data_IF_236880125323
#
_entry.id   IF_236880125323
#
_cell.length_a   1.000
_cell.length_b   1.000
_cell.length_c   1.000
_cell.angle_alpha   90.00
_cell.angle_beta   90.00
_cell.angle_gamma   90.00
#
_symmetry.space_group_name_H-M   'P 1'
#
loop_
_entity.id
_entity.type
_entity.pdbx_description
1 polymer ?
#
# COMPACT_ATOMS: atom_id res chain seq x y z
N UNK A 1 39.93 0.39 -36.70
CA UNK A 1 38.93 0.23 -38.13
C UNK A 1 38.92 1.45 -38.48
N UNK A 2 39.24 1.77 -39.53
CA UNK A 2 38.79 3.13 -40.48
C UNK A 2 37.65 3.40 -40.37
N UNK A 3 37.09 4.82 -39.90
CA UNK A 3 35.46 4.80 -39.58
C UNK A 3 35.60 5.79 -41.19
N UNK A 4 34.79 5.11 -41.89
CA UNK A 4 34.84 5.69 -43.52
C UNK A 4 33.30 7.21 -43.17
N UNK A 5 33.49 8.16 -43.33
CA UNK A 5 32.53 9.21 -42.88
C UNK A 5 31.62 9.08 -44.32
N UNK A 6 30.80 8.63 -43.80
CA UNK A 6 29.36 8.50 -44.57
C UNK A 6 28.83 10.09 -44.59
N UNK A 7 29.46 10.73 -45.53
CA UNK A 7 28.77 12.04 -45.99
C UNK A 7 27.67 12.16 -46.82
N UNK A 8 26.84 13.09 -46.71
CA UNK A 8 25.25 12.65 -47.69
C UNK A 8 26.24 13.22 -48.95
N UNK A 9 25.46 12.27 -49.54
CA UNK A 9 25.91 11.33 -51.32
C UNK A 9 25.23 12.19 -52.09
N UNK A 10 25.14 13.20 -53.07
CA UNK A 10 24.09 13.73 -53.47
C UNK A 10 24.32 12.71 -55.22
N UNK A 11 23.28 11.90 -55.72
CA UNK A 11 23.65 11.28 -56.48
C UNK A 11 23.51 11.82 -57.48
N UNK A 12 24.16 11.65 -58.94
CA UNK A 12 23.87 12.30 -60.13
C UNK A 12 22.78 12.68 -60.61
N UNK A 13 22.05 12.09 -60.18
CA UNK A 13 20.17 12.46 -60.63
C UNK A 13 19.73 13.31 -59.27
N UNK A 14 20.37 13.90 -58.57
CA UNK A 14 19.94 14.62 -57.63
C UNK A 14 18.83 14.15 -56.63
N UNK A 15 19.26 12.87 -56.56
CA UNK A 15 18.65 11.54 -55.14
C UNK A 15 19.33 11.99 -54.01
N UNK A 16 19.01 12.58 -52.85
CA UNK A 16 19.74 13.03 -51.66
C UNK A 16 19.62 11.48 -50.90
N UNK A 17 21.10 10.41 -51.01
CA UNK A 17 21.12 9.42 -50.17
C UNK A 17 21.43 9.54 -48.69
N UNK A 18 20.46 9.56 -47.92
CA UNK A 18 20.41 9.11 -46.34
C UNK A 18 21.32 8.27 -45.59
N UNK A 19 21.85 7.91 -45.20
CA UNK A 19 22.67 7.05 -43.86
C UNK A 19 21.48 6.47 -44.09
N UNK A 20 22.02 5.26 -43.83
CA UNK A 20 20.79 3.88 -43.68
C UNK A 20 20.44 3.76 -42.26
N UNK A 21 21.11 4.79 -41.13
CA UNK A 21 20.77 4.71 -39.98
C UNK A 21 20.26 5.85 -39.28
N UNK A 22 19.72 6.61 -40.64
CA UNK A 22 19.19 8.30 -40.55
C UNK A 22 17.97 7.80 -40.14
N UNK A 23 16.99 7.91 -39.13
CA UNK A 23 15.34 7.74 -38.51
C UNK A 23 14.90 8.80 -39.67
N UNK A 24 14.27 8.71 -41.13
CA UNK A 24 13.26 9.42 -41.67
C UNK A 24 12.64 10.31 -41.36
N UNK A 25 11.90 9.56 -39.92
CA UNK A 25 10.83 10.67 -39.16
C UNK A 25 11.41 11.60 -38.87
N UNK A 26 12.62 11.65 -38.57
CA UNK A 26 13.40 13.32 -37.73
C UNK A 26 13.90 14.00 -38.80
N UNK A 27 13.64 13.52 -40.13
CA UNK A 27 14.67 14.42 -41.25
C UNK A 27 13.16 15.19 -41.55
N UNK A 28 13.27 16.58 -41.24
CA UNK A 28 12.47 17.63 -41.95
C UNK A 28 13.26 18.08 -43.48
N UNK A 29 12.75 17.77 -44.60
CA UNK A 29 13.41 17.90 -45.70
C UNK A 29 12.63 19.95 -46.32
N UNK A 30 13.98 20.83 -47.12
CA UNK A 30 13.32 21.87 -46.84
C UNK A 30 13.97 22.05 -48.30
N UNK A 31 12.76 22.29 -49.39
CA UNK A 31 13.32 22.74 -50.79
C UNK A 31 13.57 24.06 -50.66
N UNK A 32 14.37 24.81 -50.55
CA UNK A 32 14.10 26.46 -50.55
C UNK A 32 13.90 26.89 -51.85
N UNK A 33 13.69 26.41 -53.14
CA UNK A 33 13.40 26.79 -54.34
C UNK A 33 12.07 26.76 -54.55
N UNK A 34 11.41 25.93 -53.66
CA UNK A 34 9.82 25.24 -54.37
C UNK A 34 9.12 25.45 -53.42
N UNK A 35 9.44 25.72 -52.15
CA UNK A 35 8.84 26.09 -50.95
C UNK A 35 8.80 27.38 -50.09
N UNK A 36 7.75 28.21 -50.15
CA UNK A 36 7.56 29.61 -50.16
C UNK A 36 8.39 29.40 -48.13
N UNK A 37 8.56 31.46 -48.55
CA UNK A 37 9.78 31.38 -47.05
C UNK A 37 8.07 31.55 -45.83
N UNK A 38 7.49 31.52 -45.85
CA UNK A 38 6.26 31.27 -44.77
C UNK A 38 6.17 30.01 -44.85
N UNK A 39 6.37 28.73 -45.24
CA UNK A 39 6.75 27.24 -45.26
C UNK A 39 7.71 26.76 -44.55
N UNK A 40 8.97 27.41 -45.13
CA UNK A 40 10.35 26.78 -44.16
C UNK A 40 10.52 27.50 -43.19
N UNK A 41 9.92 29.04 -42.64
CA UNK A 41 9.97 28.92 -41.48
C UNK A 41 9.00 28.28 -40.64
N UNK A 42 7.81 28.12 -40.69
CA UNK A 42 6.71 27.05 -40.29
C UNK A 42 7.48 25.50 -39.94
N UNK A 43 8.25 25.17 -40.78
CA UNK A 43 8.90 23.88 -40.54
C UNK A 43 10.55 24.27 -39.77
N UNK A 44 10.83 24.89 -40.02
CA UNK A 44 12.11 25.32 -39.11
C UNK A 44 11.41 25.47 -37.62
N UNK A 45 10.48 26.17 -37.18
CA UNK A 45 9.95 26.43 -36.46
C UNK A 45 9.06 25.07 -35.53
N UNK A 46 8.53 24.11 -36.29
CA UNK A 46 7.88 23.49 -36.24
C UNK A 46 9.18 21.83 -35.61
N UNK A 47 10.47 22.00 -36.18
CA UNK A 47 11.46 21.45 -35.94
C UNK A 47 12.44 21.83 -34.83
N UNK A 48 12.46 23.16 -34.38
CA UNK A 48 13.02 24.21 -32.96
C UNK A 48 12.06 23.47 -32.10
N UNK A 49 11.09 23.68 -32.09
CA UNK A 49 9.39 23.34 -31.11
C UNK A 49 9.89 21.88 -31.09
N UNK A 50 9.99 20.94 -32.20
CA UNK A 50 10.65 19.43 -31.75
C UNK A 50 12.00 19.11 -30.92
N UNK A 51 12.60 20.12 -31.19
CA UNK A 51 13.71 19.59 -30.69
C UNK A 51 14.23 20.01 -29.25
N UNK A 52 13.62 21.58 -29.38
CA UNK A 52 13.41 22.13 -27.71
C UNK A 52 12.42 21.67 -26.84
N UNK A 53 11.65 20.77 -27.75
CA UNK A 53 10.68 19.83 -26.73
C UNK A 53 11.22 18.82 -26.19
N UNK A 54 12.61 18.22 -26.71
CA UNK A 54 12.63 16.85 -26.68
C UNK A 54 14.41 17.43 -25.59
N UNK A 55 14.99 18.08 -25.83
CA UNK A 55 16.28 18.25 -25.10
C UNK A 55 16.01 19.12 -24.18
N UNK A 56 14.57 19.55 -23.38
CA UNK A 56 14.17 20.36 -22.69
C UNK A 56 13.37 19.79 -21.79
N UNK A 57 12.76 18.42 -22.78
CA UNK A 57 12.30 16.96 -21.96
C UNK A 57 13.55 16.34 -21.02
N UNK A 58 14.43 16.17 -22.32
CA UNK A 58 15.58 15.43 -21.63
C UNK A 58 16.34 16.06 -20.11
N UNK A 59 16.66 17.36 -19.66
CA UNK A 59 16.93 17.56 -18.89
C UNK A 59 15.93 18.00 -17.53
N UNK A 60 14.45 18.74 -17.86
CA UNK A 60 14.03 18.95 -16.99
C UNK A 60 13.16 17.34 -16.62
N UNK A 61 13.36 16.34 -17.62
CA UNK A 61 12.72 14.87 -17.52
C UNK A 61 13.18 14.64 -16.24
N UNK A 62 14.75 13.99 -16.13
CA UNK A 62 14.94 13.49 -15.55
C UNK A 62 15.03 13.73 -13.85
N UNK A 63 15.11 15.59 -14.00
CA UNK A 63 14.77 15.76 -12.49
C UNK A 63 13.35 15.62 -11.69
N UNK A 64 12.49 15.49 -12.68
CA UNK A 64 10.78 15.44 -12.48
C UNK A 64 10.51 14.06 -12.33
N UNK A 65 11.31 13.07 -13.23
CA UNK A 65 10.93 11.92 -13.19
C UNK A 65 11.52 11.33 -11.77
N UNK A 66 12.75 11.77 -11.25
CA UNK A 66 13.24 11.34 -9.78
C UNK A 66 12.64 11.79 -8.87
N UNK A 67 11.97 13.00 -9.11
CA UNK A 67 11.26 13.72 -7.77
C UNK A 67 9.85 13.14 -7.78
N UNK A 68 9.48 12.22 -8.48
CA UNK A 68 7.78 11.71 -8.64
C UNK A 68 8.10 10.32 -8.27
N UNK A 69 9.62 9.55 -8.44
CA UNK A 69 9.60 8.22 -7.98
C UNK A 69 10.00 8.26 -6.55
N UNK A 70 10.64 9.53 -5.96
CA UNK A 70 11.09 9.67 -4.97
C UNK A 70 9.62 9.80 -3.49
N UNK A 71 8.39 10.96 -4.37
CA UNK A 71 7.36 10.94 -4.15
C UNK A 71 6.44 9.83 -3.89
N UNK A 72 6.48 8.38 -4.63
CA UNK A 72 6.30 7.16 -5.19
C UNK A 72 6.35 6.65 -4.05
N UNK A 73 7.64 6.81 -3.55
CA UNK A 73 8.34 5.76 -2.38
C UNK A 73 8.10 6.32 -0.86
N UNK A 74 8.40 7.70 -0.80
CA UNK A 74 7.46 8.21 0.28
C UNK A 74 6.17 8.15 0.57
N UNK A 75 5.55 7.46 -0.28
CA UNK A 75 4.21 6.86 -0.22
C UNK A 75 3.91 5.59 0.21
N UNK A 76 4.71 4.92 0.10
CA UNK A 76 4.74 3.20 0.09
C UNK A 76 5.14 3.10 1.35
N UNK A 77 6.86 4.05 2.03
CA UNK A 77 7.04 4.22 3.42
C UNK A 77 6.30 4.79 4.05
N UNK A 78 5.31 5.65 4.05
CA UNK A 78 4.28 6.06 4.65
C UNK A 78 2.83 5.18 4.68
N UNK A 79 2.99 4.22 3.96
CA UNK A 79 2.12 3.26 3.88
C UNK A 79 1.88 1.71 4.86
N UNK A 80 3.71 1.53 4.64
CA UNK A 80 4.51 0.46 5.67
C UNK A 80 4.48 0.85 6.89
N UNK A 81 4.73 1.79 7.20
CA UNK A 81 4.87 2.22 8.61
C UNK A 81 3.75 2.68 8.93
N UNK A 82 2.32 2.92 8.98
CA UNK A 82 0.90 3.40 9.04
C UNK A 82 0.81 1.47 9.21
N UNK A 83 0.80 1.08 8.49
CA UNK A 83 0.59 -0.13 8.40
C UNK A 83 0.96 -1.04 9.59
N UNK A 84 2.53 -1.10 9.97
CA UNK A 84 3.04 -1.79 11.64
C UNK A 84 2.00 -1.23 12.53
N UNK A 85 1.59 -0.18 12.70
CA UNK A 85 0.96 0.56 13.73
C UNK A 85 0.00 0.12 13.70
N UNK A 86 -0.96 -0.40 12.74
CA UNK A 86 -2.57 -1.08 12.86
C UNK A 86 -2.64 -2.26 12.75
N UNK A 87 -1.31 -3.50 12.45
CA UNK A 87 -0.88 -4.17 13.05
C UNK A 87 -0.53 -4.70 14.30
N UNK A 88 -0.42 -3.78 14.84
CA UNK A 88 0.26 -3.66 16.29
C UNK A 88 -1.08 -3.70 17.67
N UNK A 89 -1.63 -2.66 16.75
CA UNK A 89 -3.28 -2.61 17.17
C UNK A 89 -3.92 -3.37 17.58
N UNK A 90 -4.10 -4.07 15.96
CA UNK A 90 -5.06 -5.51 16.07
C UNK A 90 -4.58 -6.04 16.74
N UNK A 91 -3.30 -6.63 16.91
CA UNK A 91 -2.65 -7.50 17.81
C UNK A 91 -3.22 -7.44 19.24
N UNK A 92 -2.65 -6.51 19.96
CA UNK A 92 -2.72 -6.06 21.15
C UNK A 92 -4.65 -5.92 21.49
N UNK A 93 -5.52 -5.83 20.68
CA UNK A 93 -7.15 -5.30 20.47
C UNK A 93 -7.38 -6.85 20.56
N UNK A 94 -6.99 -7.88 19.58
CA UNK A 94 -7.13 -9.73 19.83
C UNK A 94 -6.42 -9.82 20.76
N UNK A 95 -4.85 -9.82 21.39
CA UNK A 95 -4.97 -10.57 22.19
C UNK A 95 -5.73 -9.81 23.83
N UNK A 96 -6.25 -8.68 24.02
CA UNK A 96 -6.92 -8.46 25.19
C UNK A 96 -8.34 -9.38 25.22
N UNK A 97 -9.03 -9.42 24.08
CA UNK A 97 -10.08 -10.03 24.09
C UNK A 97 -9.72 -11.25 24.18
N UNK A 98 -9.22 -12.35 23.91
CA UNK A 98 -8.59 -13.63 24.24
C UNK A 98 -8.52 -13.62 26.12
N UNK A 99 -7.58 -13.28 26.05
CA UNK A 99 -7.02 -12.37 27.69
C UNK A 99 -8.50 -12.34 28.49
N UNK A 100 -9.43 -11.53 28.44
CA UNK A 100 -10.43 -11.12 28.88
C UNK A 100 -11.38 -12.17 28.56
N UNK A 101 -11.56 -13.03 27.68
CA UNK A 101 -12.22 -14.37 27.93
C UNK A 101 -11.72 -15.46 28.92
N UNK A 102 -10.96 -15.66 28.78
CA UNK A 102 -9.92 -16.66 29.68
C UNK A 102 -9.95 -16.31 31.14
N UNK A 103 -9.90 -14.99 31.10
CA UNK A 103 -10.33 -14.53 32.75
C UNK A 103 -11.76 -14.37 33.15
N UNK A 104 -12.24 -14.29 32.16
CA UNK A 104 -14.22 -14.55 32.45
C UNK A 104 -14.16 -16.29 33.11
N UNK A 105 -13.79 -16.89 32.36
CA UNK A 105 -14.02 -18.21 32.67
C UNK A 105 -13.52 -18.93 33.86
N UNK A 106 -12.00 -18.47 34.39
CA UNK A 106 -11.53 -18.78 35.08
C UNK A 106 -11.97 -18.37 36.22
N UNK A 107 -12.37 -16.68 36.31
CA UNK A 107 -13.51 -16.08 37.67
C UNK A 107 -14.82 -16.73 37.75
N UNK A 108 -15.46 -17.55 36.33
CA UNK A 108 -16.71 -18.08 36.85
C UNK A 108 -16.18 -19.39 37.59
N UNK A 109 -15.77 -19.95 36.77
CA UNK A 109 -15.45 -21.41 37.82
C UNK A 109 -15.18 -21.03 39.38
N UNK A 110 -14.13 -20.38 39.45
CA UNK A 110 -14.35 -20.11 40.81
C UNK A 110 -15.68 -19.65 41.54
N UNK A 111 -16.11 -18.77 40.76
CA UNK A 111 -17.31 -18.27 41.49
C UNK A 111 -18.18 -18.95 41.82
N UNK A 112 -18.28 -20.49 41.18
CA UNK A 112 -19.12 -21.23 40.99
C UNK A 112 -18.70 -22.52 42.14
N UNK A 113 -17.71 -22.13 42.18
CA UNK A 113 -17.76 -23.45 43.63
C UNK A 113 -17.67 -22.91 44.38
N UNK A 114 -17.02 -21.30 44.63
CA UNK A 114 -17.12 -20.48 46.24
C UNK A 114 -18.71 -20.52 46.35
N UNK A 115 -19.52 -20.65 45.65
CA UNK A 115 -21.42 -20.12 45.62
C UNK A 115 -21.48 -21.44 46.47
N UNK A 116 -21.35 -23.13 45.91
CA UNK A 116 -21.86 -24.20 45.79
C UNK A 116 -21.06 -24.49 47.12
N UNK A 117 -19.99 -24.38 47.93
CA UNK A 117 -19.27 -24.90 48.99
C UNK A 117 -19.66 -23.86 50.52
N UNK A 118 -20.40 -22.48 50.20
CA UNK A 118 -20.78 -21.94 51.13
C UNK A 118 -22.76 -22.33 50.99
N UNK A 119 -23.18 -22.90 50.00
CA UNK A 119 -24.51 -23.46 50.18
C UNK A 119 -24.23 -24.48 50.47
N UNK A 120 -23.05 -25.38 50.57
CA UNK A 120 -22.86 -26.54 51.64
C UNK A 120 -22.71 -26.29 52.77
N UNK A 121 -21.55 -25.61 53.01
CA UNK A 121 -21.36 -24.90 54.81
C UNK A 121 -22.86 -24.54 55.34
N UNK A 122 -23.61 -23.82 54.92
CA UNK A 122 -24.88 -23.23 55.16
C UNK A 122 -25.61 -24.07 55.36
N UNK A 123 -25.79 -25.47 54.48
CA UNK A 123 -26.60 -26.48 54.91
C UNK A 123 -26.22 -27.36 56.26
N UNK A 124 -24.55 -27.83 56.32
CA UNK A 124 -23.96 -28.10 57.02
C UNK A 124 -23.39 -28.29 58.49
N UNK A 125 -23.48 -26.55 57.99
CA UNK A 125 -23.67 -25.80 59.52
C UNK A 125 -24.80 -25.20 60.38
N UNK A 126 -25.69 -25.60 59.62
CA UNK A 126 -27.13 -25.90 60.42
C UNK A 126 -26.91 -26.97 61.34
N UNK A 127 -26.59 -28.12 60.66
CA UNK A 127 -26.35 -29.45 61.26
C UNK A 127 -24.70 -29.91 62.03
N UNK A 128 -23.85 -28.92 62.19
CA UNK A 128 -22.76 -29.07 63.08
C UNK A 128 -22.98 -27.66 64.01
N UNK A 129 -23.52 -26.74 63.58
CA UNK A 129 -23.57 -25.62 64.98
C UNK A 129 -24.78 -26.64 66.37
N UNK A 130 -25.16 -27.28 65.68
CA UNK A 130 -26.27 -28.43 66.59
C UNK A 130 -25.51 -29.59 67.46
N UNK A 131 -23.98 -29.80 66.78
CA UNK A 131 -23.08 -30.67 67.46
C UNK A 131 -21.92 -29.55 67.85
N UNK A 132 -21.46 -28.95 67.44
CA UNK A 132 -20.43 -27.79 67.97
C UNK A 132 -21.07 -26.79 69.66
N UNK A 133 -22.56 -26.27 69.59
CA UNK A 133 -23.02 -26.08 70.89
C UNK A 133 -22.65 -27.35 71.95
N UNK A 134 -22.56 -28.35 71.47
CA UNK A 134 -22.56 -29.60 72.19
C UNK A 134 -21.10 -30.18 72.38
N UNK A 135 -20.21 -29.75 71.50
CA UNK A 135 -18.88 -30.16 71.70
C UNK A 135 -17.44 -28.98 72.42
N UNK A 136 -18.45 -27.30 72.49
CA UNK A 136 -17.30 -26.23 72.05
C UNK A 136 -17.93 -26.06 74.45
N UNK A 137 -18.87 -26.98 74.91
CA UNK A 137 -18.70 -27.41 76.52
C UNK A 137 -17.50 -28.20 76.69
N UNK A 138 -16.40 -28.49 75.87
CA UNK A 138 -15.11 -29.49 76.18
C UNK A 138 -14.04 -29.10 76.14
N UNK A 139 -13.82 -28.38 75.40
CA UNK A 139 -12.10 -28.10 75.06
C UNK A 139 -11.09 -26.61 75.28
N UNK A 140 -9.84 -26.88 75.81
CA UNK A 140 -9.04 -25.67 76.26
C UNK A 140 -8.07 -25.35 75.45
N UNK A 141 -8.00 -24.35 75.42
CA UNK A 141 -7.22 -23.59 74.09
C UNK A 141 -5.59 -23.95 74.65
N UNK A 142 -4.81 -23.86 73.10
CA UNK A 142 -3.34 -24.05 73.68
C UNK A 142 -2.92 -23.31 71.58
N UNK A 143 -2.22 -22.23 71.97
CA UNK A 143 -1.99 -21.49 70.75
C UNK A 143 -0.01 -21.95 71.01
N UNK A 144 0.73 -21.88 70.10
CA UNK A 144 1.96 -21.54 69.75
C UNK A 144 2.57 -21.58 68.48
N UNK A 145 3.23 -20.59 67.94
CA UNK A 145 4.00 -19.95 67.11
C UNK A 145 4.99 -20.91 65.65
N UNK A 146 4.89 -20.29 64.90
CA UNK A 146 5.39 -20.47 63.93
C UNK A 146 6.12 -19.01 62.86
N UNK A 147 7.20 -18.46 62.49
CA UNK A 147 7.72 -18.05 62.16
C UNK A 147 7.78 -17.98 60.96
N UNK A 148 7.97 -16.46 60.52
CA UNK A 148 7.77 -16.34 58.71
C UNK A 148 9.42 -16.42 58.01
N UNK A 149 8.97 -16.32 56.58
CA UNK A 149 10.39 -16.71 55.37
C UNK A 149 9.45 -15.74 54.27
N UNK A 150 10.81 -15.24 53.27
CA UNK A 150 10.23 -13.71 52.59
C UNK A 150 9.86 -14.60 51.50
N UNK A 151 9.95 -15.54 50.70
CA UNK A 151 9.49 -16.10 49.71
C UNK A 151 7.67 -15.70 49.47
N UNK A 152 7.02 -15.29 50.70
CA UNK A 152 5.19 -15.61 51.05
C UNK A 152 5.14 -14.09 50.51
N UNK A 153 5.68 -13.08 49.96
CA UNK A 153 5.35 -11.93 49.03
C UNK A 153 4.37 -11.97 48.15
N UNK A 154 5.02 -12.73 47.04
CA UNK A 154 4.17 -12.97 45.76
C UNK A 154 2.75 -14.01 45.74
N UNK A 155 3.45 -15.23 46.67
CA UNK A 155 2.17 -16.00 47.50
C UNK A 155 1.22 -14.96 48.50
N UNK A 156 1.55 -14.92 49.24
CA UNK A 156 0.87 -14.48 50.20
C UNK A 156 0.11 -12.91 49.80
N UNK A 157 1.07 -12.29 48.44
CA UNK A 157 -0.68 -11.11 47.88
C UNK A 157 -1.54 -12.09 46.81
N UNK A 158 -1.49 -13.49 46.72
CA UNK A 158 -1.90 -14.21 46.04
C UNK A 158 -3.27 -15.18 46.93
N UNK A 159 -2.28 -15.65 48.20
CA UNK A 159 -3.21 -15.85 49.15
C UNK A 159 -3.97 -15.29 50.49
N UNK A 160 -3.68 -13.79 50.26
CA UNK A 160 -4.49 -13.21 51.45
C UNK A 160 -5.65 -12.42 49.82
N UNK A 161 -5.46 -12.65 48.68
CA UNK A 161 -6.47 -12.23 47.71
C UNK A 161 -7.28 -13.26 47.46
N UNK A 162 -7.21 -14.27 47.29
CA UNK A 162 -7.76 -15.40 47.62
C UNK A 162 -8.35 -15.80 48.79
N UNK A 163 -8.05 -15.58 49.89
CA UNK A 163 -8.98 -15.34 51.28
C UNK A 163 -9.69 -13.68 51.32
N UNK A 164 -9.42 -12.58 50.84
CA UNK A 164 -10.38 -11.91 50.74
C UNK A 164 -11.40 -11.90 49.47
N UNK A 165 -10.92 -13.02 48.59
CA UNK A 165 -12.05 -13.77 47.52
C UNK A 165 -13.18 -14.58 48.43
N UNK A 166 -12.81 -15.21 49.72
CA UNK A 166 -13.16 -16.55 49.83
C UNK A 166 -14.65 -16.19 50.74
N UNK A 167 -14.01 -14.48 51.41
CA UNK A 167 -14.81 -13.81 52.69
C UNK A 167 -16.55 -13.83 51.98
N UNK A 168 -17.75 -13.96 52.40
CA UNK A 168 -18.76 -13.55 52.02
C UNK A 168 -19.06 -12.38 51.07
N UNK A 169 -18.55 -11.39 51.46
CA UNK A 169 -18.18 -10.16 50.88
C UNK A 169 -18.00 -10.21 49.64
N UNK A 170 -16.22 -10.58 49.40
CA UNK A 170 -15.94 -11.24 48.39
C UNK A 170 -16.89 -11.59 47.17
N UNK A 171 -17.23 -13.09 47.83
CA UNK A 171 -18.61 -13.62 47.16
C UNK A 171 -19.36 -12.86 46.22
N UNK A 172 -19.59 -11.56 47.08
CA UNK A 172 -20.61 -10.74 46.56
C UNK A 172 -20.02 -9.71 45.41
N UNK A 173 -18.72 -9.48 45.36
CA UNK A 173 -17.94 -8.36 45.06
C UNK A 173 -17.94 -9.27 43.13
N UNK A 174 -17.34 -10.65 43.52
CA UNK A 174 -16.99 -11.65 42.55
C UNK A 174 -17.95 -11.69 41.84
N UNK A 175 -19.07 -11.85 42.03
CA UNK A 175 -20.60 -11.73 41.36
C UNK A 175 -20.95 -10.48 40.35
N UNK A 176 -20.47 -9.56 40.89
CA UNK A 176 -20.71 -7.67 40.11
C UNK A 176 -18.80 -8.56 38.81
N UNK A 177 -18.36 -8.68 39.29
CA UNK A 177 -17.05 -9.07 38.29
C UNK A 177 -17.40 -10.10 37.47
N UNK A 178 -18.12 -10.58 37.39
CA UNK A 178 -18.74 -11.69 36.68
C UNK A 178 -19.73 -11.41 35.76
N UNK A 179 -20.85 -10.71 36.05
CA UNK A 179 -21.01 -9.58 35.13
C UNK A 179 -20.98 -8.77 34.61
N UNK A 180 -19.64 -7.95 35.20
CA UNK A 180 -18.83 -7.08 34.27
C UNK A 180 -18.33 -7.23 33.54
N UNK A 181 -17.82 -8.69 33.58
CA UNK A 181 -16.79 -8.57 32.48
C UNK A 181 -17.25 -9.25 31.31
N UNK A 182 -18.45 -9.82 30.74
CA UNK A 182 -18.79 -9.99 29.69
C UNK A 182 -19.30 -8.36 28.50
N UNK A 183 -19.70 -7.44 29.77
CA UNK A 183 -19.84 -6.41 29.17
C UNK A 183 -18.62 -5.55 28.63
N UNK A 184 -17.60 -5.99 29.48
CA UNK A 184 -15.99 -5.38 28.22
C UNK A 184 -15.87 -6.01 27.58
N UNK A 185 -15.57 -7.64 27.98
CA UNK A 185 -16.20 -7.63 26.14
C UNK A 185 -16.23 -7.30 25.02
N UNK A 186 -17.57 -7.12 25.58
CA UNK A 186 -18.58 -6.81 24.05
C UNK A 186 -18.25 -5.11 24.16
N UNK A 187 -18.06 -4.31 25.08
CA UNK A 187 -17.07 -3.40 24.61
C UNK A 187 -15.90 -3.43 23.48
N UNK A 188 -14.96 -4.02 23.92
CA UNK A 188 -13.76 -4.62 22.98
C UNK A 188 -14.18 -5.21 21.70
N UNK A 189 -15.14 -5.83 21.84
CA UNK A 189 -15.25 -6.46 20.44
C UNK A 189 -16.42 -5.25 19.56
N UNK A 190 -17.16 -4.57 20.01
CA UNK A 190 -17.52 -3.36 19.41
C UNK A 190 -16.38 -2.45 18.91
N UNK A 191 -15.12 -2.51 19.78
CA UNK A 191 -14.24 -1.51 19.45
C UNK A 191 -13.38 -1.91 17.88
N UNK A 192 -13.30 -3.48 18.14
CA UNK A 192 -12.37 -4.05 16.81
C UNK A 192 -13.28 -3.86 15.69
N UNK A 193 -14.70 -4.18 15.76
CA UNK A 193 -15.24 -3.93 14.62
C UNK A 193 -15.84 -2.40 14.44
N UNK A 194 -15.25 -2.10 14.72
CA UNK A 194 -15.89 -0.07 14.23
C UNK A 194 -14.04 0.21 13.75
N UNK A 195 -13.37 -0.30 14.64
CA UNK A 195 -12.07 0.24 14.02
C UNK A 195 -11.02 -0.54 12.99
N UNK A 196 -11.76 -1.47 12.66
CA UNK A 196 -11.47 -2.43 11.66
C UNK A 196 -9.59 -2.89 11.15
N UNK A 197 -9.17 -2.22 12.96
CA UNK A 197 -7.71 -2.48 12.02
C UNK A 197 -6.54 -3.11 11.21
N UNK A 198 -7.51 -5.10 11.10
CA UNK A 198 -6.80 -5.77 10.19
C UNK A 198 -7.18 -5.62 9.07
N UNK A 199 -8.34 -5.27 8.83
CA UNK A 199 -8.68 -4.57 7.43
C UNK A 199 -8.22 -3.48 7.00
N UNK A 200 -7.66 -2.15 7.72
CA UNK A 200 -6.56 -1.39 7.60
C UNK A 200 -5.08 -1.97 7.18
N UNK A 201 -4.97 -2.74 7.79
CA UNK A 201 -3.32 -2.73 7.78
C UNK A 201 -3.16 -3.70 6.59
N UNK A 202 -4.51 -4.69 6.21
CA UNK A 202 -4.18 -5.69 5.01
C UNK A 202 -4.11 -4.52 3.60
N UNK A 203 -5.19 -3.59 3.70
CA UNK A 203 -5.56 -2.80 2.74
C UNK A 203 -4.18 -1.92 2.49
N UNK A 204 -3.22 -1.17 3.52
CA UNK A 204 -1.60 -0.48 3.33
C UNK A 204 -0.73 -1.62 2.75
N UNK A 205 -0.84 -2.33 3.40
CA UNK A 205 0.11 -3.74 3.23
C UNK A 205 0.31 -3.77 1.50
N UNK A 206 -1.15 -4.34 1.10
CA UNK A 206 -1.97 -4.29 -0.41
C UNK A 206 -1.24 -3.24 -1.09
N UNK A 207 -1.82 -2.05 -1.04
CA UNK A 207 -1.57 -1.07 -1.80
C UNK A 207 0.10 -0.48 -2.18
N UNK A 208 0.86 -0.39 -0.48
CA UNK A 208 2.12 -0.21 -0.87
C UNK A 208 2.48 -1.65 -2.03
N UNK A 209 2.39 -2.43 -1.70
CA UNK A 209 3.15 -3.97 -2.55
C UNK A 209 2.68 -3.53 -4.14
N UNK A 210 1.27 -2.97 -4.23
CA UNK A 210 0.80 -2.36 -5.77
C UNK A 210 1.66 -1.08 -6.21
N UNK A 211 1.76 -0.44 -5.35
CA UNK A 211 2.79 1.17 -5.81
C UNK A 211 4.15 0.51 -6.03
N UNK A 212 4.71 0.06 -5.10
CA UNK A 212 5.97 -0.68 -5.37
C UNK A 212 6.27 -1.26 -6.80
N UNK A 213 5.46 -2.31 -6.89
CA UNK A 213 5.13 -3.17 -8.49
C UNK A 213 5.39 -2.07 -9.75
N UNK A 214 4.02 -1.25 -9.26
CA UNK A 214 4.70 -0.05 -10.34
C UNK A 214 5.66 0.42 -10.37
N UNK A 215 6.15 1.11 -10.00
CA UNK A 215 7.68 1.88 -9.59
C UNK A 215 8.98 0.48 -10.30
N UNK A 216 8.30 -0.35 -10.08
CA UNK A 216 9.55 -0.98 -10.67
C UNK A 216 9.30 -1.85 -12.12
N UNK A 217 7.88 -1.48 -12.66
CA UNK A 217 7.42 -2.03 -13.66
C UNK A 217 7.87 -0.84 -14.54
N UNK A 218 7.56 0.84 -14.29
CA UNK A 218 7.85 1.97 -14.51
C UNK A 218 9.34 1.75 -14.88
N UNK A 219 10.49 1.70 -13.99
CA UNK A 219 11.21 2.12 -14.05
C UNK A 219 12.12 0.78 -14.89
N UNK A 220 11.56 -0.39 -14.64
CA UNK A 220 12.26 -1.47 -16.15
C UNK A 220 11.55 -1.20 -17.35
N UNK A 221 10.66 -0.24 -18.04
CA UNK A 221 9.67 -0.01 -18.88
C UNK A 221 9.16 -1.36 -19.48
N UNK A 222 8.56 -2.12 -18.98
CA UNK A 222 7.96 -2.90 -18.92
C UNK A 222 6.14 -2.74 -19.10
N UNK A 223 5.70 -3.64 -19.60
CA UNK A 223 4.20 -3.62 -19.79
C UNK A 223 3.75 -2.43 -20.30
N UNK A 224 2.60 -1.36 -19.58
CA UNK A 224 2.33 -0.19 -20.30
C UNK A 224 2.97 1.04 -20.47
N UNK A 225 4.44 0.90 -19.76
CA UNK A 225 5.24 2.24 -19.43
C UNK A 225 6.49 1.69 -20.84
N UNK A 226 6.40 -0.01 -21.75
CA UNK A 226 7.11 0.48 -22.52
C UNK A 226 7.26 0.84 -23.32
N UNK A 227 8.12 1.74 -24.36
CA UNK A 227 8.46 2.64 -25.08
C UNK A 227 7.25 2.41 -26.45
N UNK A 228 6.64 2.65 -26.29
CA UNK A 228 5.34 2.78 -27.50
C UNK A 228 6.22 3.37 -28.54
N UNK A 229 6.70 2.71 -29.11
CA UNK A 229 7.27 2.86 -30.95
C UNK A 229 6.02 3.51 -31.65
N UNK A 230 5.42 4.25 -31.78
CA UNK A 230 4.64 5.30 -32.27
C UNK A 230 5.35 4.83 -33.69
N UNK A 231 4.68 3.95 -34.63
CA UNK A 231 4.99 3.41 -36.02
C UNK A 231 4.32 4.85 -36.53
N UNK A 232 5.02 5.64 -36.63
CA UNK A 232 4.88 7.09 -37.16
C UNK A 232 4.70 6.45 -38.60
N UNK A 233 2.87 6.55 -38.86
CA UNK A 233 2.44 6.31 -40.29
C UNK A 233 2.84 7.59 -40.97
N UNK A 234 3.77 7.62 -41.33
CA UNK A 234 4.20 8.68 -42.41
C UNK A 234 3.92 8.57 -43.82
N UNK A 235 3.07 7.43 -43.85
CA UNK A 235 2.24 7.30 -45.19
C UNK A 235 0.70 7.72 -45.14
N UNK A 236 0.43 8.56 -44.15
CA UNK A 236 -0.83 9.32 -44.53
C UNK A 236 -0.89 9.79 -45.68
N UNK A 237 -0.84 9.70 -46.92
CA UNK A 237 -1.50 10.33 -48.41
C UNK A 237 -1.67 11.26 -47.70
N UNK A 238 -0.48 12.47 -48.84
CA UNK A 238 -0.66 13.93 -48.96
C UNK A 238 -2.28 13.98 -49.54
N UNK A 239 -3.31 14.36 -49.31
CA UNK A 239 -4.39 14.85 -49.66
C UNK A 239 -3.89 15.88 -50.80
N UNK A 240 -3.64 15.69 -51.77
CA UNK A 240 -3.75 16.13 -52.78
C UNK A 240 -4.64 16.90 -53.53
N UNK A 241 -5.09 18.25 -52.02
CA UNK A 241 -5.83 19.08 -52.13
C UNK A 241 -5.89 19.97 -54.05
N UNK A 242 -6.59 19.19 -54.69
CA UNK A 242 -6.84 19.51 -56.29
C UNK A 242 -8.00 19.39 -56.04
N UNK A 243 -9.12 20.55 -55.97
CA UNK A 243 -10.71 20.56 -56.13
C UNK A 243 -11.07 21.64 -55.54
N UNK A 244 -10.98 22.73 -56.66
CA UNK A 244 -11.28 23.81 -56.35
C UNK A 244 -13.00 23.71 -56.83
N UNK A 245 -13.81 23.92 -56.26
CA UNK A 245 -15.47 23.31 -56.63
C UNK A 245 -16.68 24.22 -55.72
N UNK A 246 -16.13 25.88 -56.06
CA UNK A 246 -17.55 26.36 -55.60
C UNK A 246 -18.94 25.79 -56.31
N UNK A 247 -19.55 26.33 -55.68
CA UNK A 247 -21.34 26.05 -55.92
C UNK A 247 -21.83 25.71 -54.00
N UNK A 248 -22.77 26.29 -53.67
CA UNK A 248 -23.73 27.59 -53.71
C UNK A 248 -25.24 26.88 -53.33
N UNK A 249 -25.80 27.26 -52.17
CA UNK A 249 -27.07 27.26 -51.81
C UNK A 249 -27.20 27.21 -50.27
N UNK A 250 -27.73 28.78 -49.90
CA UNK A 250 -28.93 28.75 -50.02
C UNK A 250 -29.86 28.55 -48.56
N UNK A 251 -30.46 29.78 -47.72
CA UNK A 251 -30.66 29.64 -46.58
C UNK A 251 -31.56 28.92 -46.22
N UNK A 252 -31.88 28.56 -44.85
CA UNK A 252 -33.54 28.69 -44.19
C UNK A 252 -33.34 29.99 -42.93
N UNK A 253 -33.78 30.65 -42.88
CA UNK A 253 -34.31 31.71 -41.63
C UNK A 253 -35.55 31.37 -41.06
N UNK A 254 -36.00 31.27 -39.85
CA UNK A 254 -37.20 31.05 -38.88
C UNK A 254 -37.85 29.29 -38.65
N UNK A 255 -37.82 29.46 -37.27
CA UNK A 255 -38.75 30.18 -36.49
C UNK A 255 -38.81 29.60 -34.86
N UNK A 256 -38.82 30.43 -33.73
CA UNK A 256 -39.55 30.55 -32.66
C UNK A 256 -40.25 30.04 -31.76
N UNK A 257 -40.40 29.98 -30.77
CA UNK A 257 -41.47 30.22 -29.68
C UNK A 257 -42.14 28.67 -29.17
N UNK A 258 -41.66 27.46 -28.20
CA UNK A 258 -43.06 27.84 -27.23
C UNK A 258 -42.89 27.77 -25.68
N UNK A 259 -43.00 28.52 -24.92
CA UNK A 259 -42.89 28.34 -23.43
C UNK A 259 -43.26 27.13 -22.63
N UNK A 260 -42.68 26.39 -21.71
CA UNK A 260 -43.60 25.61 -21.22
C UNK A 260 -42.12 25.68 -19.12
N UNK A 261 -43.08 26.42 -18.83
CA UNK A 261 -42.86 26.63 -17.46
C UNK A 261 -42.85 25.25 -16.09
N UNK A 262 -42.07 24.96 -15.40
CA UNK A 262 -42.54 23.94 -14.64
C UNK A 262 -41.59 22.54 -14.16
N UNK A 263 -40.27 23.00 -13.38
CA UNK A 263 -39.73 21.64 -12.83
C UNK A 263 -38.62 21.80 -12.04
N UNK A 264 -38.49 22.23 -11.08
CA UNK A 264 -37.62 22.42 -10.42
C UNK A 264 -37.14 20.77 -10.02
N UNK A 265 -35.68 20.39 -10.36
CA UNK A 265 -35.79 19.02 -10.12
C UNK A 265 -34.03 18.94 -10.70
N UNK A 266 -33.04 18.86 -9.58
CA UNK A 266 -31.59 18.77 -9.54
C UNK A 266 -30.59 18.39 -10.55
N UNK A 267 -30.20 18.94 -11.11
CA UNK A 267 -28.86 19.21 -11.18
C UNK A 267 -28.59 17.74 -12.02
N UNK A 268 -28.57 17.11 -13.09
CA UNK A 268 -28.21 16.19 -13.92
C UNK A 268 -27.17 16.69 -15.11
N UNK A 269 -26.53 17.25 -14.80
CA UNK A 269 -25.41 17.92 -16.18
C UNK A 269 -24.95 17.00 -17.37
N UNK A 270 -25.78 16.68 -18.36
CA UNK A 270 -25.68 16.02 -19.44
C UNK A 270 -24.63 16.51 -20.74
N UNK A 271 -23.44 16.38 -20.38
CA UNK A 271 -22.37 16.67 -20.83
C UNK A 271 -21.97 16.60 -22.29
N UNK A 272 -22.12 17.40 -23.25
CA UNK A 272 -22.01 17.10 -24.61
C UNK A 272 -20.71 16.54 -24.64
N UNK A 273 -20.65 15.27 -25.53
CA UNK A 273 -19.44 14.24 -25.69
C UNK A 273 -18.48 15.61 -26.65
N UNK A 274 -17.54 16.26 -25.93
CA UNK A 274 -16.51 17.15 -26.40
C UNK A 274 -15.48 15.94 -26.78
N UNK A 275 -15.63 15.04 -27.84
CA UNK A 275 -14.57 14.46 -28.43
C UNK A 275 -12.99 15.24 -28.50
N UNK A 276 -12.71 15.37 -27.67
CA UNK A 276 -11.14 15.52 -27.05
C UNK A 276 -10.66 14.70 -27.42
N UNK A 277 -9.70 14.44 -28.39
CA UNK A 277 -8.95 13.76 -29.29
C UNK A 277 -7.90 13.36 -28.05
N UNK A 278 -8.13 11.85 -27.49
CA UNK A 278 -7.45 11.19 -26.39
C UNK A 278 -5.94 10.93 -27.30
N UNK A 279 -4.93 11.88 -26.95
CA UNK A 279 -3.79 11.88 -27.01
C UNK A 279 -2.80 10.62 -26.45
N UNK A 280 -2.89 9.52 -26.60
CA UNK A 280 -2.38 8.22 -25.90
C UNK A 280 -1.81 9.19 -24.46
N UNK A 281 -2.07 8.83 -23.07
CA UNK A 281 -1.36 9.10 -22.40
C UNK A 281 0.32 9.25 -22.63
N UNK A 282 0.89 10.04 -22.07
CA UNK A 282 2.51 9.84 -21.92
C UNK A 282 2.65 8.70 -20.90
N UNK A 283 3.84 8.25 -21.08
CA UNK A 283 4.15 7.34 -20.02
C UNK A 283 3.87 7.93 -18.56
N UNK A 284 4.31 9.22 -18.20
CA UNK A 284 4.67 9.64 -17.47
C UNK A 284 3.17 10.04 -17.00
N UNK A 285 2.06 10.28 -17.54
CA UNK A 285 1.23 10.67 -17.43
C UNK A 285 0.30 9.50 -16.70
N UNK A 286 0.77 8.28 -17.45
CA UNK A 286 0.10 6.84 -17.09
C UNK A 286 0.38 6.42 -15.79
N UNK A 287 1.82 6.47 -15.69
CA UNK A 287 2.35 6.44 -14.37
C UNK A 287 1.91 7.52 -13.13
N UNK A 288 1.61 8.22 -13.42
CA UNK A 288 1.19 9.45 -12.36
C UNK A 288 -0.48 9.29 -11.95
N UNK A 289 -1.33 8.70 -13.39
CA UNK A 289 -2.74 8.03 -13.14
C UNK A 289 -2.99 7.28 -12.53
N UNK A 290 -1.64 5.82 -12.71
CA UNK A 290 -1.88 4.82 -11.91
C UNK A 290 -1.40 5.34 -10.63
N UNK A 291 -0.57 5.68 -10.06
CA UNK A 291 -0.59 6.09 -8.93
C UNK A 291 -1.75 6.95 -7.59
N UNK A 292 -2.29 7.78 -8.98
CA UNK A 292 -3.60 8.11 -8.15
C UNK A 292 -4.89 7.49 -8.08
N UNK A 293 -4.96 6.52 -9.39
CA UNK A 293 -5.99 5.32 -8.99
C UNK A 293 -5.39 4.44 -8.00
N UNK A 294 -4.53 4.07 -7.76
CA UNK A 294 -4.19 3.23 -6.49
C UNK A 294 -4.47 4.34 -4.91
N UNK A 295 -3.65 5.32 -4.91
CA UNK A 295 -4.41 5.86 -3.53
C UNK A 295 -5.97 6.21 -3.85
N UNK A 296 -6.69 6.64 -4.77
CA UNK A 296 -7.57 7.03 -4.89
C UNK A 296 -8.77 5.43 -4.17
N UNK A 297 -8.33 4.01 -4.84
CA UNK A 297 -8.67 3.15 -4.66
C UNK A 297 -8.42 2.44 -2.74
N UNK A 298 -7.39 3.26 -2.37
CA UNK A 298 -7.52 3.12 -0.83
C UNK A 298 -8.39 3.68 -0.01
N UNK A 299 -8.39 5.48 -0.74
CA UNK A 299 -9.11 6.65 -0.21
C UNK A 299 -10.93 6.01 -0.14
N UNK A 300 -10.79 5.49 -1.61
CA UNK A 300 -12.45 5.08 -1.52
C UNK A 300 -12.75 3.50 -0.53
N UNK A 301 -11.88 3.03 0.21
CA UNK A 301 -12.06 2.27 0.80
C UNK A 301 -12.10 3.00 2.38
N UNK A 302 -12.15 2.27 3.77
CA UNK A 302 -12.77 3.05 4.95
C UNK A 302 -10.91 3.76 5.15
N UNK A 303 -10.14 3.98 4.09
CA UNK A 303 -8.55 4.72 5.12
C UNK A 303 -8.85 6.24 4.55
N UNK A 304 -9.31 7.22 5.38
CA UNK A 304 -9.14 8.77 5.43
C UNK A 304 -7.64 9.25 5.17
N UNK A 305 -7.10 9.69 4.35
CA UNK A 305 -5.82 10.02 4.25
C UNK A 305 -4.58 10.86 5.57
N UNK A 306 -6.21 11.57 5.70
CA UNK A 306 -5.90 12.52 7.26
C UNK A 306 -5.58 11.57 8.34
N UNK A 307 -5.86 10.66 8.13
CA UNK A 307 -5.64 9.17 9.27
C UNK A 307 -4.65 8.79 9.40
N UNK A 308 -3.33 8.76 8.52
CA UNK A 308 -2.21 8.26 8.34
C UNK A 308 -1.58 9.50 9.01
N UNK A 309 -0.59 8.53 9.68
CA UNK A 309 0.49 9.65 10.69
C UNK A 309 1.26 9.92 9.84
N UNK A 310 1.87 11.38 9.35
CA UNK A 310 3.03 11.31 8.31
C UNK A 310 4.47 10.52 9.55
N UNK A 311 5.09 10.34 8.37
CA UNK A 311 6.65 9.40 8.89
C UNK A 311 7.59 10.47 9.64
N UNK A 312 7.69 9.84 11.04
CA UNK A 312 8.76 10.88 11.88
C UNK A 312 9.87 11.50 11.39
N UNK A 313 10.21 12.42 10.40
CA UNK A 313 10.99 13.19 9.75
C UNK A 313 10.80 13.59 8.48
N UNK A 314 12.17 14.79 7.61
CA UNK A 314 11.68 14.82 6.67
C UNK A 314 11.74 13.23 5.74
N UNK A 315 11.13 13.19 5.06
CA UNK A 315 10.20 12.33 4.22
C UNK A 315 11.81 11.62 2.89
N UNK A 316 12.07 12.76 2.89
CA UNK A 316 13.90 12.44 2.22
C UNK A 316 15.41 11.91 3.08
N UNK A 317 14.73 12.59 4.44
CA UNK A 317 15.53 11.38 5.30
C UNK A 317 15.80 10.00 6.04
N UNK A 318 14.35 9.97 5.72
CA UNK A 318 13.92 8.59 5.70
C UNK A 318 14.39 7.68 4.86
N UNK A 319 13.77 8.12 3.42
CA UNK A 319 14.26 7.45 2.42
C UNK A 319 16.18 7.69 1.68
N UNK A 320 16.45 8.66 2.33
CA UNK A 320 18.38 8.67 2.59
C UNK A 320 18.81 7.60 3.36
N UNK A 321 18.14 7.60 4.66
CA UNK A 321 18.63 6.68 5.46
C UNK A 321 18.27 4.82 4.86
N UNK A 322 17.79 4.98 4.34
CA UNK A 322 17.04 3.50 3.82
C UNK A 322 17.75 3.64 2.32
N UNK A 323 18.11 4.39 1.91
CA UNK A 323 19.24 4.39 0.88
C UNK A 323 20.62 4.58 0.84
N UNK A 324 21.39 5.10 1.88
CA UNK A 324 22.58 4.46 2.97
C UNK A 324 22.67 3.45 3.67
N UNK A 325 21.45 2.76 4.33
CA UNK A 325 21.55 0.99 5.14
C UNK A 325 21.34 0.44 3.49
N UNK A 326 21.21 0.61 2.50
CA UNK A 326 21.30 -0.36 1.54
C UNK A 326 22.39 -0.21 0.60
N UNK A 327 23.19 1.37 0.55
CA UNK A 327 24.33 1.25 -0.24
C UNK A 327 25.19 1.27 0.82
N UNK A 328 25.34 1.17 2.17
CA UNK A 328 26.21 1.20 3.10
C UNK A 328 26.96 -0.27 3.52
N UNK A 329 25.61 -1.20 3.19
CA UNK A 329 25.18 -2.58 3.20
C UNK A 329 26.62 -3.26 2.31
N UNK A 330 26.37 -2.63 1.02
CA UNK A 330 27.27 -3.02 0.08
C UNK A 330 28.83 -2.63 0.12
N UNK A 331 29.16 -1.28 0.95
CA UNK A 331 30.48 -0.66 1.29
C UNK A 331 31.02 -1.80 2.22
N UNK A 332 30.44 -1.79 3.43
CA UNK A 332 31.01 -3.31 4.32
C UNK A 332 31.40 -4.57 4.20
N UNK A 333 30.87 -4.73 3.18
CA UNK A 333 30.78 -6.42 2.83
C UNK A 333 31.97 -6.37 1.93
N UNK A 334 33.40 -6.10 2.24
CA UNK A 334 34.27 -5.87 1.67
C UNK A 334 35.04 -7.40 1.30
N UNK A 335 33.72 -8.30 1.11
CA UNK A 335 34.51 -9.89 1.19
C UNK A 335 33.99 -10.14 -1.11
N UNK A 336 35.13 -10.34 -1.58
CA UNK A 336 34.90 -10.85 -2.93
C UNK A 336 33.39 -11.65 -2.93
N UNK A 337 32.93 -10.88 -3.91
CA UNK A 337 31.70 -11.19 -4.56
C UNK A 337 32.20 -12.94 -4.75
N UNK A 338 31.17 -13.88 -4.14
CA UNK A 338 31.38 -15.52 -4.67
C UNK A 338 31.17 -15.28 -6.55
N UNK A 339 32.48 -15.69 -7.21
CA UNK A 339 31.97 -15.31 -8.54
C UNK A 339 30.38 -15.60 -9.00
N UNK A 340 29.62 -15.27 -9.24
CA UNK A 340 28.45 -15.71 -10.34
C UNK A 340 28.35 -16.71 -11.09
N UNK A 341 27.70 -17.83 -10.25
CA UNK A 341 27.79 -19.03 -11.12
C UNK A 341 27.45 -19.15 -12.34
N UNK A 342 27.78 -18.89 -13.39
CA UNK A 342 27.93 -19.34 -14.97
C UNK A 342 26.32 -19.91 -15.26
N UNK A 343 25.96 -21.09 -14.43
CA UNK A 343 24.76 -21.65 -14.50
C UNK A 343 23.28 -20.82 -14.57
N UNK A 344 23.39 -19.43 -13.78
CA UNK A 344 22.07 -18.84 -13.45
C UNK A 344 21.64 -17.91 -15.02
N UNK A 345 22.54 -17.69 -15.65
CA UNK A 345 22.43 -16.75 -17.22
C UNK A 345 21.66 -17.79 -18.09
N UNK A 346 21.68 -18.95 -18.08
CA UNK A 346 20.85 -20.08 -19.08
C UNK A 346 19.50 -19.88 -18.65
N UNK A 347 19.38 -19.70 -17.02
CA UNK A 347 17.34 -19.90 -16.60
C UNK A 347 16.68 -18.81 -17.38
N UNK A 348 17.06 -17.82 -17.91
CA UNK A 348 16.69 -16.19 -18.56
C UNK A 348 15.51 -16.50 -19.07
N UNK A 349 14.80 -17.80 -19.93
CA UNK A 349 14.63 -17.92 -21.16
C UNK A 349 13.01 -19.05 -21.23
N UNK A 350 12.40 -19.33 -19.96
CA UNK A 350 11.40 -19.99 -19.96
C UNK A 350 10.50 -19.23 -19.47
N UNK A 351 9.42 -19.03 -20.03
CA UNK A 351 8.13 -17.90 -19.81
C UNK A 351 6.95 -19.00 -19.27
N UNK A 352 7.07 -18.81 -17.65
CA UNK A 352 6.41 -19.52 -16.64
C UNK A 352 4.65 -19.14 -16.51
N UNK A 353 4.31 -19.18 -17.55
CA UNK A 353 2.44 -19.39 -17.26
C UNK A 353 1.69 -19.59 -16.13
N UNK A 354 1.82 -18.78 -15.03
CA UNK A 354 1.01 -18.99 -13.94
C UNK A 354 -0.83 -18.58 -14.62
N UNK A 355 -1.30 -19.08 -15.09
CA UNK A 355 -3.37 -18.67 -14.74
C UNK A 355 -3.58 -18.86 -13.56
N UNK A 356 -3.84 -18.03 -12.99
CA UNK A 356 -4.18 -17.83 -11.37
C UNK A 356 -5.44 -17.60 -11.89
N UNK A 357 -6.63 -18.76 -11.61
CA UNK A 357 -8.11 -18.17 -11.57
C UNK A 357 -8.55 -17.04 -10.14
N UNK A 358 -9.43 -16.44 -10.67
CA UNK A 358 -10.39 -16.04 -9.86
C UNK A 358 -11.26 -16.01 -9.44
N UNK A 359 -11.43 -16.88 -8.41
CA UNK A 359 -12.85 -17.79 -7.97
C UNK A 359 -12.45 -18.00 -6.23
N UNK A 360 -12.24 -17.75 -5.57
CA UNK A 360 -12.43 -18.42 -4.01
C UNK A 360 -11.74 -17.61 -2.83
N UNK A 361 -12.10 -16.67 -2.63
CA UNK A 361 -11.75 -15.68 -1.38
C UNK A 361 -13.38 -16.12 -0.21
N UNK A 362 -12.49 -17.34 -0.08
CA UNK A 362 -13.52 -17.81 1.35
C UNK A 362 -12.61 -17.64 2.49
N UNK A 363 -13.22 -17.49 3.48
CA UNK A 363 -13.07 -16.76 4.96
C UNK A 363 -12.63 -17.77 5.70
N UNK A 364 -10.78 -17.52 5.39
CA UNK A 364 -10.57 -19.06 6.63
C UNK A 364 -8.99 -19.19 6.54
N UNK A 365 -8.38 -18.95 7.52
CA UNK A 365 -6.85 -19.32 8.00
C UNK A 365 -5.94 -18.27 7.52
N UNK A 366 -6.00 -16.58 8.76
CA UNK A 366 -4.80 -15.97 8.99
C UNK A 366 -3.87 -16.56 10.03
N UNK A 367 -3.78 -17.91 10.02
CA UNK A 367 -3.22 -17.74 11.20
C UNK A 367 -1.71 -18.62 11.00
N UNK A 368 -1.15 -18.78 9.88
CA UNK A 368 0.31 -18.66 9.91
C UNK A 368 1.11 -17.80 9.99
N UNK A 369 0.33 -16.19 9.25
CA UNK A 369 1.22 -15.03 9.20
C UNK A 369 1.47 -14.22 10.46
N UNK A 370 0.80 -15.20 11.76
CA UNK A 370 1.84 -14.27 13.08
C UNK A 370 2.57 -15.05 14.33
N UNK A 371 3.09 -16.28 13.48
CA UNK A 371 3.82 -17.30 14.02
C UNK A 371 5.15 -17.19 13.66
N UNK A 372 5.38 -16.38 13.11
CA UNK A 372 7.20 -15.41 13.06
C UNK A 372 7.13 -14.59 13.68
N UNK A 373 7.41 -14.53 15.27
CA UNK A 373 7.52 -13.63 15.71
C UNK A 373 9.37 -13.35 16.59
N UNK A 374 9.93 -13.90 15.00
CA UNK A 374 11.62 -13.65 14.86
C UNK A 374 11.69 -12.07 15.13
N UNK A 375 12.82 -11.59 15.50
CA UNK A 375 13.08 -10.39 16.17
C UNK A 375 12.91 -9.59 14.87
N UNK A 376 11.94 -8.10 15.12
CA UNK A 376 11.70 -7.69 13.87
C UNK A 376 12.78 -6.40 13.43
N UNK A 377 13.99 -6.39 13.58
CA UNK A 377 15.19 -6.32 13.31
C UNK A 377 15.24 -6.04 11.52
N UNK A 378 13.95 -6.40 10.67
CA UNK A 378 13.01 -5.81 9.71
C UNK A 378 13.43 -4.90 8.98
N UNK A 379 14.23 -3.81 9.10
CA UNK A 379 14.88 -3.01 8.23
C UNK A 379 15.66 -3.36 7.06
N UNK A 380 16.61 -4.31 7.93
CA UNK A 380 17.52 -5.08 6.96
C UNK A 380 16.99 -5.89 5.77
N UNK A 381 15.76 -6.52 5.67
CA UNK A 381 15.43 -7.35 4.16
C UNK A 381 14.54 -6.11 3.24
N UNK A 382 13.78 -5.27 3.77
CA UNK A 382 13.88 -4.04 3.02
C UNK A 382 15.21 -3.81 2.07
N UNK A 383 16.13 -3.80 2.48
CA UNK A 383 17.79 -3.39 2.75
C UNK A 383 18.39 -4.60 1.66
N UNK A 384 17.75 -5.46 1.95
CA UNK A 384 18.77 -6.71 0.52
C UNK A 384 18.00 -6.65 -0.61
N UNK A 385 16.67 -6.21 -0.92
CA UNK A 385 15.97 -6.07 -1.68
C UNK A 385 16.17 -4.68 -3.12
N UNK A 386 16.91 -3.95 -2.06
CA UNK A 386 16.43 -2.49 -2.83
C UNK A 386 18.97 -2.60 -3.56
N UNK A 387 19.15 -3.81 -2.83
CA UNK A 387 20.51 -3.95 -3.10
C UNK A 387 20.89 -4.54 -4.61
N UNK A 388 19.63 -5.06 -5.03
CA UNK A 388 19.36 -5.55 -6.38
C UNK A 388 19.01 -4.31 -7.48
N UNK A 389 18.63 -3.34 -6.59
CA UNK A 389 18.11 -1.99 -7.39
C UNK A 389 19.33 -0.83 -8.22
N UNK A 390 20.71 -0.81 -7.34
CA UNK A 390 21.53 -0.29 -7.05
C UNK A 390 22.35 -1.32 -8.52
N UNK A 391 22.35 -2.25 -8.66
CA UNK A 391 23.20 -3.23 -9.65
C UNK A 391 22.26 -3.18 -10.81
N UNK A 392 20.88 -2.29 -10.94
CA UNK A 392 20.60 -2.57 -12.28
C UNK A 392 20.45 -0.90 -12.83
N UNK A 393 20.87 -0.21 -11.99
CA UNK A 393 21.34 1.14 -12.65
C UNK A 393 22.47 1.67 -12.68
N UNK A 394 23.10 0.89 -12.57
CA UNK A 394 25.04 0.96 -13.09
C UNK A 394 24.73 -0.03 -14.55
N UNK A 395 23.90 -0.54 -14.88
CA UNK A 395 23.70 -1.07 -16.32
C UNK A 395 22.89 -0.03 -16.96
#
# INVERSE_FOLDING_TARGET
>A
GSAKEEGISVDGQGVVLFPRQARQDRIVVLDARADSIEKVVDRVMQCVAAVEDEESRQLGNERQERERLLKAWETVLTYKYNAKSYGVMASVLQYTVVLLSLLTTLVTVVHTELKMRNAAEAGGVASDVGRLLRAAEEAPAAQDHVGGSNDAFFLGGAVALLDSLTSPTGVHALGFVVAGLPLLIGLFTTLLARFTPLKKWASLVSTANRIRSEIYMYRARVGEFAPRVQAVNLRAPVRKDGGSGAKGGAGNPGDAAEAGAGGVGAAGGEGTDAKTSSRPPTRRGAFAAQLERLNSELIQGEMKTSALTALPGAPGEAFRKLQESLVGARQKGGGKFPPRPAAVAAAAATPVSTTVSPGALEAGSYAPLLAEGGDYAGYEDVGAEFAMDDALSAV
#
